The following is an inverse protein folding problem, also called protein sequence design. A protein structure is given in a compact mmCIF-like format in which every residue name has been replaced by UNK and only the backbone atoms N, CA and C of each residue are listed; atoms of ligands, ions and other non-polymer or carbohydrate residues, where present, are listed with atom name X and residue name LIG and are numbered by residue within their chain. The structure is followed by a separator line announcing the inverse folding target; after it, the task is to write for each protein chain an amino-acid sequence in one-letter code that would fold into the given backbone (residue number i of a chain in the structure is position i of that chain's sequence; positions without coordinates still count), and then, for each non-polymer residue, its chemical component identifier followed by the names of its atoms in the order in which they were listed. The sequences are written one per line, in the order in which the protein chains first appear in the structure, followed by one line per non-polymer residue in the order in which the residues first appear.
data_IF_827263636652
#
_entry.id   IF_827263636652
#
_cell.length_a   1.000
_cell.length_b   1.000
_cell.length_c   1.000
_cell.angle_alpha   90.00
_cell.angle_beta   90.00
_cell.angle_gamma   90.00
#
_symmetry.space_group_name_H-M   'P 1'
#
loop_
_entity.id
_entity.type
_entity.pdbx_description
1 polymer ?
#
# COMPACT_ATOMS: atom_id res chain seq x y z
N UNK A 1 -17.65 2.26 10.89
CA UNK A 1 -16.17 1.37 11.53
C UNK A 1 -16.67 0.00 12.16
N UNK A 2 -17.74 -0.35 12.59
CA UNK A 2 -18.46 -2.00 12.91
C UNK A 2 -18.44 -2.88 12.02
N UNK A 3 -19.04 -2.53 11.14
CA UNK A 3 -18.92 -3.36 9.53
C UNK A 3 -17.51 -4.02 9.48
N UNK A 4 -16.65 -2.60 9.15
CA UNK A 4 -15.04 -3.14 8.97
C UNK A 4 -14.44 -4.18 9.67
N UNK A 5 -14.84 -3.86 11.16
CA UNK A 5 -14.18 -5.33 12.14
C UNK A 5 -14.56 -6.71 11.92
N UNK A 6 -15.79 -6.15 11.50
CA UNK A 6 -17.16 -7.98 11.27
C UNK A 6 -16.27 -8.56 9.94
N UNK A 7 -15.96 -8.35 8.83
CA UNK A 7 -15.34 -8.26 7.91
C UNK A 7 -14.06 -8.52 8.03
N UNK A 8 -13.31 -8.21 8.53
CA UNK A 8 -11.90 -7.98 8.96
C UNK A 8 -11.78 -9.56 10.01
N UNK A 9 -13.00 -9.69 10.97
CA UNK A 9 -12.92 -11.38 11.52
C UNK A 9 -12.98 -12.05 10.79
N UNK A 10 -14.04 -11.49 9.77
CA UNK A 10 -14.32 -13.34 8.98
C UNK A 10 -13.14 -13.16 8.06
N UNK A 11 -12.18 -12.85 7.56
CA UNK A 11 -11.28 -12.93 6.98
C UNK A 11 -10.18 -13.43 8.23
N UNK A 12 -9.97 -12.85 9.29
CA UNK A 12 -9.32 -14.08 10.23
C UNK A 12 -9.97 -15.18 10.35
N UNK A 13 -10.88 -15.73 10.30
CA UNK A 13 -11.28 -16.93 10.88
C UNK A 13 -10.38 -17.92 10.16
N UNK A 14 -10.24 -19.00 10.67
CA UNK A 14 -9.53 -20.24 10.27
C UNK A 14 -10.52 -21.22 9.06
N UNK A 15 -10.71 -21.07 8.25
CA UNK A 15 -11.61 -22.19 7.46
C UNK A 15 -11.24 -23.49 7.67
N UNK A 16 -11.93 -24.09 8.54
CA UNK A 16 -12.00 -25.74 8.51
C UNK A 16 -11.58 -26.16 7.41
N UNK A 17 -11.96 -26.22 5.93
CA UNK A 17 -11.24 -26.69 4.75
C UNK A 17 -10.80 -25.71 4.30
N UNK A 18 -9.75 -26.54 3.60
CA UNK A 18 -8.70 -25.91 2.23
C UNK A 18 -8.99 -26.35 0.67
N UNK A 19 -9.89 -25.91 -0.18
CA UNK A 19 -10.32 -25.94 -1.02
C UNK A 19 -9.59 -25.35 -2.13
N UNK A 20 -8.43 -24.03 -1.72
CA UNK A 20 -7.63 -23.45 -2.13
C UNK A 20 -6.37 -23.27 -2.33
N UNK A 21 -5.38 -23.02 -3.53
CA UNK A 21 -4.28 -23.22 -3.53
C UNK A 21 -3.79 -22.24 -2.49
N UNK A 22 -2.18 -22.12 -2.13
CA UNK A 22 -1.53 -21.55 -1.01
C UNK A 22 -1.34 -20.22 -1.92
N UNK A 23 -1.12 -20.20 -3.03
CA UNK A 23 -1.09 -18.91 -3.74
C UNK A 23 -2.78 -17.88 -3.67
N UNK A 24 -3.54 -18.61 -3.77
CA UNK A 24 -5.03 -17.64 -3.74
C UNK A 24 -5.07 -17.01 -2.06
N UNK A 25 -4.77 -18.23 -1.19
CA UNK A 25 -4.58 -17.60 0.31
C UNK A 25 -3.73 -16.57 0.72
N UNK A 26 -2.55 -16.43 0.00
CA UNK A 26 -1.86 -15.46 0.06
C UNK A 26 -2.22 -14.51 -0.14
N UNK A 27 -2.75 -14.22 -1.77
CA UNK A 27 -3.34 -13.01 -2.08
C UNK A 27 -4.45 -12.15 -1.59
N UNK A 28 -6.04 -12.96 -1.23
CA UNK A 28 -6.89 -12.46 -0.77
C UNK A 28 -7.19 -12.45 0.72
N UNK A 29 -6.02 -13.29 1.31
CA UNK A 29 -6.39 -13.30 3.22
C UNK A 29 -4.87 -12.81 3.54
N UNK A 30 -3.59 -12.79 3.07
CA UNK A 30 -2.91 -11.98 3.67
C UNK A 30 -2.49 -10.78 3.31
N UNK A 31 -2.94 -10.18 1.33
CA UNK A 31 -2.36 -8.96 0.97
C UNK A 31 -3.40 -8.46 1.56
N UNK A 32 -4.58 -8.72 1.29
CA UNK A 32 -5.99 -7.63 1.75
C UNK A 32 -5.91 -7.21 3.51
N UNK A 33 -5.72 -8.07 3.78
CA UNK A 33 -5.38 -8.16 5.66
C UNK A 33 -4.05 -6.74 6.15
N UNK A 34 -3.32 -7.39 5.29
CA UNK A 34 -2.07 -6.01 5.56
C UNK A 34 -2.30 -5.35 4.70
N UNK A 35 -2.80 -4.89 3.81
CA UNK A 35 -3.41 -3.52 2.86
C UNK A 35 -4.53 -3.13 3.81
N UNK A 36 -5.56 -3.59 4.08
CA UNK A 36 -6.40 -2.85 5.17
C UNK A 36 -5.81 -2.66 6.84
N UNK A 37 -4.79 -3.00 7.05
CA UNK A 37 -4.01 -2.51 8.35
C UNK A 37 -3.28 -1.68 8.32
N UNK A 38 -2.34 -1.76 6.95
CA UNK A 38 -1.42 -0.22 6.95
C UNK A 38 -2.67 0.80 6.39
N UNK A 39 -3.62 0.72 5.45
CA UNK A 39 -4.57 1.71 5.42
C UNK A 39 -4.95 2.56 6.66
N UNK A 40 -5.53 1.57 7.71
CA UNK A 40 -5.88 2.29 8.90
C UNK A 40 -5.17 2.92 9.65
N UNK A 41 -4.05 2.40 9.70
CA UNK A 41 -2.44 3.26 10.66
C UNK A 41 -2.35 4.38 9.75
N UNK A 42 -2.01 4.14 8.59
CA UNK A 42 -1.77 5.65 7.44
C UNK A 42 -3.13 6.46 7.57
N UNK A 43 -4.25 6.02 7.89
CA UNK A 43 -5.30 7.34 8.00
C UNK A 43 -5.01 7.44 9.12
N UNK A 44 -5.09 6.94 10.30
CA UNK A 44 -4.80 7.13 11.61
C UNK A 44 -3.99 8.19 11.99
N UNK A 45 -2.86 8.07 11.03
CA UNK A 45 -1.33 9.29 11.09
C UNK A 45 -1.75 10.29 10.45
N UNK A 46 -2.72 10.29 9.36
CA UNK A 46 -2.96 11.32 8.25
C UNK A 46 -4.10 12.41 9.33
N UNK A 47 -5.07 11.65 9.62
CA UNK A 47 -6.17 12.24 10.32
C UNK A 47 -6.38 12.78 11.61
N UNK A 48 -5.51 12.06 12.59
CA UNK A 48 -5.86 11.73 13.93
C UNK A 48 -4.76 12.34 14.91
N UNK A 49 -3.29 12.47 13.80
CA UNK A 49 -2.06 13.04 14.04
C UNK A 49 -1.56 13.67 14.21
N UNK A 50 -0.11 14.09 13.89
CA UNK A 50 0.49 15.10 13.27
C UNK A 50 1.58 14.71 11.73
N UNK A 51 0.75 14.94 10.46
CA UNK A 51 1.52 14.38 9.62
C UNK A 51 2.59 15.16 9.46
N UNK A 52 2.75 16.25 9.68
CA UNK A 52 3.42 16.91 9.12
C UNK A 52 3.82 18.10 10.12
N UNK A 53 5.53 18.30 10.39
CA UNK A 53 6.00 19.59 11.88
C UNK A 53 6.80 20.60 10.81
N UNK A 54 6.78 21.69 10.93
CA UNK A 54 7.83 22.77 10.37
C UNK A 54 8.56 23.05 11.06
N UNK A 55 10.00 23.89 10.80
CA UNK A 55 10.38 24.78 11.35
C UNK A 55 10.06 25.62 11.01
N UNK A 56 9.47 26.61 11.99
CA UNK A 56 9.39 27.89 12.56
C UNK A 56 9.57 28.46 13.54
N UNK A 57 10.16 29.82 13.37
CA UNK A 57 10.48 30.16 14.32
C UNK A 57 9.48 30.85 16.22
N UNK A 58 7.99 31.56 15.34
CA UNK A 58 7.16 31.53 16.01
C UNK A 58 6.18 30.60 16.29
N UNK A 59 6.13 30.28 17.78
CA UNK A 59 5.29 29.29 18.44
C UNK A 59 3.39 29.30 18.17
N UNK A 60 3.39 30.63 17.50
CA UNK A 60 1.71 30.99 17.37
C UNK A 60 1.04 30.48 16.19
N UNK A 61 2.08 30.83 15.32
CA UNK A 61 1.86 30.58 13.72
C UNK A 61 1.81 29.02 13.26
N UNK A 62 2.65 27.81 13.95
CA UNK A 62 3.15 26.79 14.04
C UNK A 62 2.14 26.05 13.20
N UNK A 63 0.96 25.75 14.18
CA UNK A 63 -0.04 25.22 13.52
C UNK A 63 -0.76 25.09 12.22
N UNK A 64 -0.62 27.15 11.96
CA UNK A 64 -1.42 27.29 10.25
C UNK A 64 -0.48 26.56 9.05
N UNK A 65 0.80 27.20 9.86
CA UNK A 65 1.77 26.62 8.78
C UNK A 65 1.86 25.43 8.51
N UNK A 66 2.22 24.38 9.39
CA UNK A 66 2.08 23.04 9.54
C UNK A 66 0.87 22.34 8.29
N UNK A 67 -0.39 22.76 8.73
CA UNK A 67 -1.64 22.31 8.18
C UNK A 67 -1.73 23.57 6.68
N UNK A 68 -1.21 23.90 6.42
CA UNK A 68 -1.21 24.77 4.74
C UNK A 68 0.19 24.52 4.36
N UNK A 69 0.90 23.62 4.65
CA UNK A 69 2.19 23.03 3.90
C UNK A 69 1.67 21.55 4.30
N UNK A 70 0.90 20.74 4.64
CA UNK A 70 0.08 19.64 4.46
C UNK A 70 -0.81 19.73 3.38
N UNK A 71 -1.45 21.06 3.43
CA UNK A 71 -2.76 21.06 2.09
C UNK A 71 -2.18 21.41 0.83
N UNK A 72 -1.06 22.22 1.01
CA UNK A 72 -0.12 22.82 -0.29
C UNK A 72 0.71 21.42 -0.47
N UNK A 73 1.19 21.63 -1.68
CA UNK A 73 2.15 20.04 -1.81
C UNK A 73 3.70 20.70 -1.85
N UNK A 74 4.33 20.20 -0.87
CA UNK A 74 5.58 20.25 -0.48
C UNK A 74 6.53 20.28 -1.70
N UNK A 75 8.20 20.40 -1.56
CA UNK A 75 8.68 20.34 -2.59
C UNK A 75 9.94 19.45 -2.18
N UNK A 76 11.10 18.53 -3.41
CA UNK A 76 12.54 18.75 -3.16
C UNK A 76 13.02 18.94 -4.27
N UNK A 77 14.48 19.08 -4.46
CA UNK A 77 15.03 19.77 -5.68
C UNK A 77 15.49 18.65 -6.01
N UNK A 78 15.39 18.43 -7.61
CA UNK A 78 16.56 17.21 -7.93
C UNK A 78 17.56 17.11 -8.18
N UNK A 79 17.75 18.39 -8.16
CA UNK A 79 19.67 18.64 -8.70
C UNK A 79 20.45 18.41 -6.68
N UNK A 80 20.09 18.62 -6.35
CA UNK A 80 20.21 18.34 -4.79
C UNK A 80 19.99 17.02 -3.91
N UNK A 81 19.35 16.41 -4.72
CA UNK A 81 19.30 14.71 -4.35
C UNK A 81 20.29 13.84 -5.02
N UNK A 82 21.03 14.67 -5.91
CA UNK A 82 22.27 13.73 -6.59
C UNK A 82 23.50 14.13 -6.37
N UNK A 83 23.59 15.51 -5.44
CA UNK A 83 25.08 15.93 -5.50
C UNK A 83 25.09 15.38 -3.56
N UNK A 84 26.47 14.77 -3.79
CA UNK A 84 26.60 13.77 -2.51
C UNK A 84 27.15 15.04 -1.28
N UNK A 85 26.98 14.54 -0.23
CA UNK A 85 27.24 15.43 0.64
C UNK A 85 25.87 16.77 1.17
N UNK A 86 26.13 16.96 2.21
CA UNK A 86 26.00 18.57 2.92
C UNK A 86 26.50 19.21 2.81
N UNK A 87 27.17 19.43 1.15
CA UNK A 87 28.44 20.28 1.00
C UNK A 87 28.49 21.55 0.76
N UNK A 88 26.84 22.41 0.42
CA UNK A 88 26.82 23.61 0.74
C UNK A 88 26.09 24.26 1.47
N UNK A 89 26.25 23.78 2.77
CA UNK A 89 25.10 24.16 4.13
C UNK A 89 23.92 23.68 3.68
N UNK A 90 23.35 22.92 2.93
CA UNK A 90 22.07 22.35 3.10
C UNK A 90 21.75 21.63 4.35
N UNK A 91 20.08 22.13 4.93
CA UNK A 91 20.44 21.25 6.30
C UNK A 91 20.24 19.62 6.26
N UNK A 92 19.65 19.12 4.86
CA UNK A 92 19.51 17.93 4.22
C UNK A 92 19.11 17.60 2.69
N UNK A 93 20.11 16.45 2.50
CA UNK A 93 19.58 15.91 0.80
C UNK A 93 18.00 16.28 0.24
N UNK A 94 18.27 16.97 -1.04
CA UNK A 94 17.16 17.64 -1.77
C UNK A 94 16.68 18.85 -0.91
N UNK A 95 17.38 19.29 -0.61
CA UNK A 95 17.17 20.82 0.13
C UNK A 95 18.05 21.65 -0.08
N UNK A 96 17.85 22.38 -0.99
CA UNK A 96 18.61 23.39 -1.21
C UNK A 96 17.99 24.82 -2.15
N UNK A 97 18.67 26.21 -1.95
CA UNK A 97 17.95 27.26 -2.97
C UNK A 97 17.91 27.17 -3.99
N UNK A 98 17.20 26.40 -4.68
CA UNK A 98 17.05 26.61 -6.09
C UNK A 98 16.62 27.88 -6.94
N UNK A 99 17.37 28.44 -8.14
CA UNK A 99 16.05 29.61 -7.80
C UNK A 99 15.26 29.73 -9.47
N UNK A 100 15.39 28.35 -9.87
CA UNK A 100 14.43 27.74 -11.46
C UNK A 100 13.75 26.77 -10.42
N UNK A 101 12.33 27.34 -10.35
CA UNK A 101 11.10 26.33 -10.17
C UNK A 101 10.87 24.90 -11.21
N UNK A 102 11.71 24.96 -12.30
CA UNK A 102 11.80 23.26 -13.26
C UNK A 102 12.47 22.26 -12.67
N UNK A 103 12.88 22.60 -11.45
CA UNK A 103 13.97 21.76 -10.84
C UNK A 103 13.77 20.94 -9.22
N UNK A 104 12.23 21.82 -8.96
CA UNK A 104 11.20 21.48 -7.72
C UNK A 104 10.08 20.02 -8.51
N UNK A 105 10.41 19.16 -7.48
CA UNK A 105 9.71 17.78 -7.50
C UNK A 105 8.66 17.85 -6.25
N UNK A 106 7.67 18.38 -6.75
CA UNK A 106 6.52 18.49 -5.65
C UNK A 106 5.97 16.85 -5.57
N UNK A 107 5.48 16.97 -4.21
CA UNK A 107 4.63 15.49 -3.31
C UNK A 107 3.17 16.05 -3.07
N UNK A 108 2.85 14.92 -3.21
CA UNK A 108 1.17 15.23 -2.67
C UNK A 108 0.41 13.63 -2.71
N UNK A 109 1.44 12.93 -3.05
CA UNK A 109 0.93 11.51 -3.23
C UNK A 109 0.41 10.94 -2.08
N UNK A 110 1.34 11.81 -0.46
CA UNK A 110 0.77 11.29 0.36
C UNK A 110 -0.40 11.60 1.08
N UNK A 111 -1.02 12.06 0.65
CA UNK A 111 -2.61 12.76 1.05
C UNK A 111 -3.73 11.35 0.51
N UNK A 112 -3.20 10.90 -0.55
CA UNK A 112 -3.89 10.08 -1.23
C UNK A 112 -3.66 8.34 -0.74
N UNK A 113 -2.90 8.40 -0.30
CA UNK A 113 -2.38 7.19 0.13
C UNK A 113 -2.87 6.14 1.13
N UNK A 114 -3.34 6.45 1.72
CA UNK A 114 -4.63 5.98 2.66
C UNK A 114 -5.77 5.52 1.71
N UNK A 115 -6.09 6.27 0.58
CA UNK A 115 -7.37 5.61 -0.72
C UNK A 115 -6.49 4.92 -0.94
N UNK A 116 -5.79 5.01 -1.75
CA UNK A 116 -5.09 4.21 -2.64
C UNK A 116 -4.66 2.87 -1.74
N UNK A 117 -4.82 2.58 -1.00
CA UNK A 117 -4.38 1.04 -0.16
C UNK A 117 -5.68 0.73 -0.25
N UNK A 118 -6.44 1.48 0.50
CA UNK A 118 -7.84 1.49 0.35
C UNK A 118 -8.28 0.45 -1.04
N UNK A 119 -8.29 1.10 -1.70
CA UNK A 119 -8.44 0.75 -3.65
C UNK A 119 -7.84 -0.52 -3.86
N UNK A 120 -6.73 -0.86 -3.60
CA UNK A 120 -5.87 -2.11 -3.55
C UNK A 120 -6.34 -3.38 -2.92
N UNK A 121 -6.79 -3.09 -1.84
CA UNK A 121 -6.98 -4.21 -0.98
C UNK A 121 -8.99 -4.61 -1.58
N UNK A 122 -9.62 -3.90 -2.26
CA UNK A 122 -11.30 -4.49 -2.57
C UNK A 122 -10.41 -4.92 -4.25
N UNK A 123 -9.48 -4.60 -4.97
CA UNK A 123 -9.18 -5.38 -5.95
C UNK A 123 -8.37 -6.39 -5.95
N UNK A 124 -7.94 -6.67 -4.81
CA UNK A 124 -6.97 -7.80 -4.21
C UNK A 124 -8.28 -9.12 -3.67
N UNK A 125 -9.26 -8.46 -3.42
CA UNK A 125 -10.58 -9.16 -2.99
C UNK A 125 -11.41 -9.46 -4.01
N UNK A 126 -11.43 -9.05 -5.11
CA UNK A 126 -12.44 -9.08 -6.28
C UNK A 126 -11.77 -10.48 -6.56
N UNK A 127 -10.79 -11.24 -6.97
CA UNK A 127 -10.86 -12.50 -7.55
C UNK A 127 -11.13 -13.94 -6.61
N UNK A 128 -11.31 -13.34 -5.23
CA UNK A 128 -11.91 -14.47 -4.15
C UNK A 128 -13.63 -14.56 -3.97
N UNK A 129 -13.55 -13.01 -4.14
CA UNK A 129 -15.48 -12.55 -4.05
C UNK A 129 -16.61 -13.43 -5.58
N UNK A 130 -15.16 -13.23 -6.60
CA UNK A 130 -15.82 -13.49 -7.90
C UNK A 130 -16.22 -15.21 -7.85
N UNK A 131 -14.81 -15.99 -7.32
CA UNK A 131 -14.92 -17.03 -7.19
C UNK A 131 -16.11 -17.78 -6.11
N UNK A 132 -16.19 -17.09 -5.00
CA UNK A 132 -17.46 -17.42 -4.72
C UNK A 132 -18.89 -17.19 -4.89
N UNK A 133 -19.04 -16.49 -5.88
CA UNK A 133 -20.22 -16.08 -6.53
C UNK A 133 -20.28 -17.38 -7.70
N UNK A 134 -19.25 -18.23 -8.41
CA UNK A 134 -19.02 -18.78 -9.42
C UNK A 134 -18.80 -20.12 -8.65
N UNK A 135 -18.54 -20.46 -7.47
CA UNK A 135 -18.70 -21.89 -6.57
C UNK A 135 -20.22 -21.76 -6.06
N UNK A 136 -20.62 -21.16 -5.82
CA UNK A 136 -21.98 -20.89 -5.08
C UNK A 136 -22.33 -21.57 -4.04
N UNK A 137 -21.42 -21.60 -3.42
CA UNK A 137 -21.58 -22.11 -2.27
C UNK A 137 -22.03 -23.42 -1.95
N UNK A 138 -22.10 -24.71 -3.15
CA UNK A 138 -22.12 -25.90 -2.76
C UNK A 138 -21.01 -26.77 -2.21
N UNK A 139 -20.16 -26.58 -2.59
CA UNK A 139 -18.94 -27.23 -1.48
C UNK A 139 -19.19 -26.99 -0.13
N UNK A 140 -19.20 -25.47 0.27
CA UNK A 140 -19.67 -25.48 1.34
C UNK A 140 -20.54 -25.55 2.04
N UNK A 141 -21.61 -25.99 1.56
CA UNK A 141 -22.96 -26.57 1.89
C UNK A 141 -23.02 -28.28 2.14
N UNK A 142 -22.47 -28.71 1.15
CA UNK A 142 -22.11 -30.58 1.26
C UNK A 142 -21.11 -30.39 2.51
N UNK A 143 -20.34 -29.74 2.88
CA UNK A 143 -19.31 -30.08 3.97
C UNK A 143 -19.61 -29.83 5.35
N UNK A 144 -20.74 -28.77 5.57
CA UNK A 144 -21.50 -28.25 6.82
C UNK A 144 -22.60 -29.19 7.11
N UNK A 145 -23.02 -29.79 6.19
CA UNK A 145 -24.16 -30.87 6.19
C UNK A 145 -24.23 -32.28 6.87
N UNK A 146 -23.15 -32.74 6.64
CA UNK A 146 -22.78 -34.23 7.45
C UNK A 146 -21.77 -34.64 8.42
N UNK A 147 -21.31 -33.75 9.01
CA UNK A 147 -20.00 -34.13 10.10
C UNK A 147 -20.27 -33.68 11.39
N UNK A 148 -21.53 -33.11 11.98
CA UNK A 148 -21.69 -32.65 13.38
C UNK A 148 -22.04 -34.10 14.23
N UNK A 149 -22.42 -34.66 14.30
CA UNK A 149 -23.37 -35.55 14.60
C UNK A 149 -23.26 -37.07 14.90
N UNK A 150 -22.02 -37.57 13.83
CA UNK A 150 -21.10 -38.29 13.58
C UNK A 150 -20.23 -39.24 14.41
N UNK A 151 -20.18 -39.90 14.93
CA UNK A 151 -19.05 -40.69 15.56
C UNK A 151 -17.34 -40.26 14.65
N UNK A 152 -16.19 -40.12 15.00
CA UNK A 152 -15.38 -39.52 14.49
C UNK A 152 -14.71 -40.70 13.34
N UNK A 153 -14.47 -41.76 12.95
CA UNK A 153 -14.32 -42.37 12.24
C UNK A 153 -15.46 -42.57 10.85
N UNK A 154 -16.88 -42.68 11.16
CA UNK A 154 -18.00 -42.06 10.25
C UNK A 154 -17.42 -41.01 9.73
N UNK A 155 -17.17 -40.11 10.38
CA UNK A 155 -16.72 -38.51 10.04
C UNK A 155 -16.09 -39.10 8.94
N UNK A 156 -14.58 -39.84 8.80
CA UNK A 156 -13.42 -39.94 8.16
C UNK A 156 -14.08 -40.45 6.57
N UNK A 157 -14.92 -41.73 6.74
CA UNK A 157 -15.37 -42.33 5.82
C UNK A 157 -16.32 -41.50 4.95
N UNK A 158 -17.39 -40.69 5.43
CA UNK A 158 -18.11 -39.89 5.09
C UNK A 158 -17.25 -38.63 4.57
N UNK A 159 -16.58 -38.14 5.24
CA UNK A 159 -15.48 -36.96 3.79
C UNK A 159 -14.78 -37.72 2.83
N UNK A 160 -14.37 -39.07 2.66
CA UNK A 160 -13.70 -39.76 1.43
C UNK A 160 -14.59 -40.01 0.62
N UNK A 161 -15.81 -40.83 1.17
CA UNK A 161 -16.85 -40.55 0.31
C UNK A 161 -17.39 -39.17 -0.44
N UNK A 162 -17.74 -38.31 0.10
CA UNK A 162 -17.79 -36.53 -0.19
C UNK A 162 -16.75 -36.29 -1.09
N UNK A 163 -15.15 -36.34 -1.05
CA UNK A 163 -14.16 -36.31 -1.96
C UNK A 163 -14.22 -37.29 -2.86
N UNK A 164 -14.69 -38.56 -3.26
CA UNK A 164 -14.99 -39.26 -4.02
C UNK A 164 -15.32 -38.79 -5.14
N UNK A 165 -16.75 -38.54 -4.41
CA UNK A 165 -18.05 -37.78 -5.19
C UNK A 165 -17.50 -36.65 -5.78
N UNK A 166 -16.74 -35.88 -5.55
CA UNK A 166 -16.70 -34.56 -5.86
C UNK A 166 -15.48 -34.90 -6.89
N UNK A 167 -14.52 -35.79 -6.52
CA UNK A 167 -13.48 -35.93 -7.67
C UNK A 167 -14.12 -36.72 -8.82
N UNK A 168 -15.03 -37.11 -8.85
CA UNK A 168 -15.72 -38.04 -9.81
C UNK A 168 -16.32 -37.13 -10.61
N UNK A 169 -17.35 -36.11 -10.09
CA UNK A 169 -18.08 -34.94 -10.91
C UNK A 169 -16.85 -33.77 -11.35
N UNK A 170 -16.21 -33.74 -10.53
CA UNK A 170 -14.88 -32.29 -11.00
C UNK A 170 -14.22 -32.95 -12.77
N UNK A 171 -13.82 -34.50 -13.04
CA UNK A 171 -13.43 -34.74 -14.59
C UNK A 171 -14.60 -34.79 -15.13
N UNK A 172 -16.08 -34.62 -14.86
CA UNK A 172 -16.80 -34.11 -15.83
C UNK A 172 -17.25 -33.15 -15.90
N UNK A 173 -17.93 -32.26 -15.11
CA UNK A 173 -17.72 -30.72 -14.94
C UNK A 173 -16.61 -29.70 -15.82
N UNK A 174 -15.90 -29.86 -17.27
CA UNK A 174 -14.70 -28.94 -17.72
C UNK A 174 -15.48 -27.53 -17.34
N UNK A 175 -16.50 -27.02 -17.01
CA UNK A 175 -17.13 -25.46 -16.45
C UNK A 175 -15.98 -25.55 -15.18
N UNK A 176 -16.38 -26.43 -14.41
CA UNK A 176 -15.89 -25.63 -13.06
C UNK A 176 -14.18 -25.54 -12.93
N UNK A 177 -13.61 -26.54 -13.70
CA UNK A 177 -12.77 -26.51 -13.89
C UNK A 177 -11.88 -24.82 -14.71
N UNK A 178 -12.82 -24.68 -16.04
CA UNK A 178 -12.57 -23.94 -17.08
C UNK A 178 -12.86 -22.04 -16.05
N UNK A 179 -14.07 -21.94 -14.92
CA UNK A 179 -14.15 -20.96 -13.82
C UNK A 179 -13.03 -21.06 -13.44
N UNK A 180 -12.30 -21.72 -12.65
CA UNK A 180 -11.34 -21.66 -11.33
C UNK A 180 -9.99 -21.13 -12.37
N UNK A 181 -9.67 -21.44 -13.45
CA UNK A 181 -8.46 -21.27 -14.43
C UNK A 181 -8.43 -19.94 -14.41
N UNK A 182 -10.02 -19.28 -15.03
CA UNK A 182 -10.19 -17.93 -15.30
C UNK A 182 -9.84 -16.90 -13.73
N UNK A 183 -10.31 -17.59 -12.50
CA UNK A 183 -10.22 -16.58 -11.32
C UNK A 183 -8.40 -16.13 -11.26
N UNK A 184 -8.08 -17.55 -11.65
CA UNK A 184 -6.58 -17.55 -11.47
C UNK A 184 -5.83 -17.07 -12.61
N UNK A 185 -5.84 -16.59 -13.52
CA UNK A 185 -6.18 -15.62 -14.64
C UNK A 185 -6.10 -14.31 -13.89
N UNK A 186 -6.46 -14.37 -13.62
CA UNK A 186 -7.60 -12.82 -13.33
C UNK A 186 -6.87 -12.09 -11.97
N UNK A 187 -6.23 -13.35 -11.07
CA UNK A 187 -5.56 -13.21 -10.36
C UNK A 187 -4.38 -12.57 -10.62
N UNK A 188 -3.29 -13.34 -11.51
CA UNK A 188 -2.45 -12.55 -12.41
C UNK A 188 -2.71 -10.85 -12.68
N UNK A 189 -3.51 -11.32 -13.68
CA UNK A 189 -3.48 -10.04 -13.90
C UNK A 189 -3.80 -8.83 -12.98
N UNK A 190 -4.86 -8.83 -11.82
CA UNK A 190 -4.34 -7.86 -10.97
C UNK A 190 -3.28 -7.72 -10.44
N UNK A 191 -2.48 -8.94 -10.16
CA UNK A 191 -0.69 -7.78 -9.91
C UNK A 191 -0.24 -7.08 -10.81
N UNK A 192 -0.24 -7.88 -11.73
CA UNK A 192 0.34 -6.57 -12.92
C UNK A 192 -0.66 -5.44 -13.44
N UNK A 193 -1.68 -5.23 -12.82
CA UNK A 193 -2.47 -4.06 -13.22
C UNK A 193 -2.59 -3.65 -11.50
N UNK A 194 -1.75 -3.65 -10.83
CA UNK A 194 -1.84 -3.25 -9.29
C UNK A 194 -0.51 -2.39 -9.41
N UNK A 195 0.74 -3.22 -10.11
CA UNK A 195 1.88 -2.82 -9.88
C UNK A 195 2.45 -1.47 -10.95
N UNK A 196 1.54 -1.62 -12.42
CA UNK A 196 1.29 -0.91 -13.25
C UNK A 196 0.24 0.61 -12.78
N UNK A 197 -0.48 0.57 -11.44
CA UNK A 197 -1.48 1.51 -11.41
C UNK A 197 -0.32 2.46 -10.26
N UNK A 198 0.64 1.52 -9.05
CA UNK A 198 1.26 1.94 -8.02
C UNK A 198 2.28 2.60 -8.94
N UNK A 199 2.87 2.28 -9.97
CA UNK A 199 3.80 3.13 -10.52
C UNK A 199 3.55 4.27 -11.73
N UNK A 200 2.10 4.29 -12.04
CA UNK A 200 1.40 5.74 -12.47
C UNK A 200 1.38 6.55 -11.71
N UNK A 201 0.85 5.92 -10.12
CA UNK A 201 0.91 6.98 -9.22
C UNK A 201 2.16 7.70 -8.59
N UNK A 202 3.32 6.98 -8.91
CA UNK A 202 4.96 7.65 -8.51
C UNK A 202 5.25 8.07 -10.01
N UNK A 203 4.92 8.39 -10.63
CA UNK A 203 5.59 8.68 -12.14
C UNK A 203 6.33 8.22 -12.60
N UNK A 204 6.56 6.42 -12.77
CA UNK A 204 6.70 5.22 -13.04
C UNK A 204 8.21 5.14 -12.66
N UNK A 205 8.71 5.17 -11.83
CA UNK A 205 9.83 5.38 -10.96
C UNK A 205 9.87 3.98 -9.63
N UNK A 206 9.20 3.46 -10.19
CA UNK A 206 8.31 2.42 -8.99
C UNK A 206 8.58 1.44 -8.79
N UNK A 207 8.60 0.57 -10.43
CA UNK A 207 8.96 -0.54 -10.61
C UNK A 207 10.65 -0.76 -10.94
N UNK A 208 11.51 -0.01 -10.72
CA UNK A 208 12.92 -0.09 -10.93
C UNK A 208 13.42 -0.29 -9.44
N UNK A 209 12.68 0.66 -8.73
CA UNK A 209 12.96 1.15 -7.40
C UNK A 209 12.99 -0.24 -6.05
N UNK A 210 12.34 -1.38 -6.50
CA UNK A 210 13.41 -2.31 -5.53
C UNK A 210 14.41 -2.94 -6.01
N UNK A 211 14.73 -3.71 -7.31
CA UNK A 211 15.95 -4.18 -7.81
C UNK A 211 17.08 -2.68 -7.42
N UNK A 212 16.70 -1.20 -7.80
CA UNK A 212 17.72 -0.18 -7.00
C UNK A 212 18.16 0.22 -5.49
N UNK A 213 16.72 -0.19 -4.80
CA UNK A 213 17.08 -0.26 -3.63
C UNK A 213 17.90 -1.95 -2.90
N UNK A 214 17.58 -2.75 -3.35
CA UNK A 214 18.68 -3.90 -3.51
C UNK A 214 19.81 -4.25 -3.65
N UNK A 215 20.19 -3.24 -5.02
CA UNK A 215 21.98 -3.45 -5.74
C UNK A 215 22.43 -2.11 -4.38
N UNK A 216 21.90 -0.87 -4.35
CA UNK A 216 22.08 0.07 -3.32
C UNK A 216 22.71 -0.91 -1.74
N UNK A 217 21.92 -1.57 -1.40
CA UNK A 217 22.20 -2.39 0.07
C UNK A 217 23.60 -3.19 -0.15
N UNK A 218 23.41 -3.98 -1.42
CA UNK A 218 24.30 -5.02 -1.40
C UNK A 218 25.84 -3.69 -2.02
N UNK A 219 25.62 -2.50 -2.17
CA UNK A 219 26.41 -2.14 -2.90
C UNK A 219 27.63 -1.11 -2.08
N UNK A 220 27.12 -1.27 -0.67
CA UNK A 220 27.70 -0.68 0.70
C UNK A 220 28.34 0.33 0.15
N UNK A 221 28.26 1.41 -0.21
CA UNK A 221 28.84 2.41 -1.01
C UNK A 221 28.55 3.89 -0.21
N UNK A 222 29.26 4.31 0.50
CA UNK A 222 28.63 5.54 1.64
C UNK A 222 28.38 7.01 0.68
N UNK A 223 28.86 6.99 -0.56
CA UNK A 223 28.43 8.08 -1.75
C UNK A 223 27.00 7.72 -2.19
N UNK A 224 26.65 7.02 -2.28
CA UNK A 224 25.14 7.19 -2.83
C UNK A 224 24.24 7.45 -2.26
N UNK A 225 22.98 8.38 -2.60
CA UNK A 225 21.59 8.82 -1.73
C UNK A 225 20.80 7.59 -1.98
N UNK A 226 20.30 6.98 -0.77
CA UNK A 226 18.86 6.23 -0.35
C UNK A 226 18.03 6.64 -1.73
N UNK A 227 18.38 5.78 -2.66
CA UNK A 227 17.01 5.71 -3.83
C UNK A 227 15.65 5.91 -3.33
N UNK A 228 15.34 5.57 -1.85
CA UNK A 228 13.93 5.74 -1.25
C UNK A 228 13.70 7.45 -1.40
N UNK A 229 14.75 7.97 -1.06
CA UNK A 229 14.54 9.55 -0.65
C UNK A 229 14.43 10.48 -1.61
N UNK A 230 14.13 10.00 -2.85
CA UNK A 230 14.00 10.04 -4.15
C UNK A 230 12.51 10.28 -4.51
N UNK A 231 11.52 9.28 -4.01
CA UNK A 231 10.12 8.97 -4.15
C UNK A 231 9.64 8.94 -2.77
N UNK A 232 10.28 9.04 -1.72
CA UNK A 232 9.49 8.72 -0.46
C UNK A 232 10.50 9.84 0.45
N UNK A 233 10.70 11.38 0.12
CA UNK A 233 11.52 11.91 0.95
C UNK A 233 11.07 12.30 2.57
N UNK A 234 12.09 12.25 3.61
CA UNK A 234 11.21 12.56 5.09
C UNK A 234 11.52 13.95 5.55
N UNK A 235 11.84 14.79 4.66
CA UNK A 235 11.92 16.38 4.54
C UNK A 235 11.80 17.07 3.29
N UNK A 236 10.77 17.93 3.57
CA UNK A 236 10.47 18.77 1.96
C UNK A 236 10.63 20.13 2.44
N UNK A 237 10.43 20.86 1.34
CA UNK A 237 10.38 22.27 1.77
C UNK A 237 9.19 22.56 1.26
N UNK A 238 8.77 23.32 1.44
CA UNK A 238 7.58 24.18 1.30
C UNK A 238 7.20 25.74 1.55
N UNK A 239 7.01 26.27 0.63
CA UNK A 239 6.65 28.01 0.50
C UNK A 239 5.28 28.78 1.00
N UNK A 240 5.34 29.02 2.15
CA UNK A 240 4.36 29.40 2.41
C UNK A 240 4.17 31.21 2.35
N UNK A 241 3.71 30.98 1.84
CA UNK A 241 2.72 32.71 0.84
C UNK A 241 1.82 33.33 1.85
N UNK A 242 1.99 34.74 2.43
CA UNK A 242 1.54 35.50 3.35
C UNK A 242 1.23 36.49 2.90
N UNK A 243 0.12 37.38 3.56
CA UNK A 243 0.34 38.95 3.01
C UNK A 243 1.17 40.12 4.65
N UNK A 244 2.12 40.28 4.15
CA UNK A 244 2.62 41.18 5.21
C UNK A 244 2.50 42.61 5.18
N UNK A 245 2.75 43.28 6.09
CA UNK A 245 2.00 44.90 5.79
C UNK A 245 2.07 45.83 5.16
N UNK A 246 0.71 46.16 4.61
CA UNK A 246 0.79 47.16 3.50
C UNK A 246 0.27 46.20 2.42
N UNK A 247 -0.74 44.73 2.49
CA UNK A 247 -1.24 43.86 1.48
C UNK A 247 -0.16 43.45 0.38
N UNK A 248 0.95 43.45 0.69
CA UNK A 248 2.03 42.45 -0.06
C UNK A 248 2.39 41.25 0.19
N UNK A 249 2.13 40.25 -1.29
CA UNK A 249 2.43 39.32 -0.56
C UNK A 249 3.80 39.11 -0.40
N UNK A 250 4.11 37.95 0.72
CA UNK A 250 5.72 37.83 0.87
C UNK A 250 5.56 36.28 1.04
N UNK A 251 6.40 35.35 0.40
CA UNK A 251 6.51 34.23 0.71
C UNK A 251 7.89 33.50 1.57
N UNK A 252 8.02 32.76 2.04
CA UNK A 252 8.91 32.46 2.81
C UNK A 252 9.25 30.53 2.85
N UNK A 253 10.45 29.94 2.47
CA UNK A 253 10.39 28.70 2.42
C UNK A 253 10.99 27.71 3.83
N UNK A 254 9.83 26.76 4.22
CA UNK A 254 9.90 26.50 5.57
C UNK A 254 10.49 25.04 5.50
N UNK A 255 10.97 24.35 6.21
CA UNK A 255 11.96 23.27 5.99
C UNK A 255 10.25 22.39 7.25
N UNK A 256 10.30 21.32 6.67
CA UNK A 256 9.30 20.39 6.99
C UNK A 256 9.52 19.02 7.18
N UNK A 257 9.10 18.28 8.35
CA UNK A 257 9.66 16.86 8.27
C UNK A 257 8.05 16.17 8.30
N UNK A 258 7.86 14.97 7.02
CA UNK A 258 6.83 14.41 6.71
C UNK A 258 7.01 13.16 7.53
N UNK A 259 6.08 12.83 9.27
CA UNK A 259 6.55 11.85 9.36
C UNK A 259 5.58 10.63 8.80
N UNK A 260 4.56 10.83 7.96
CA UNK A 260 3.58 9.76 7.17
C UNK A 260 4.62 9.05 6.39
N UNK A 261 5.06 9.80 5.53
CA UNK A 261 6.43 8.75 4.19
C UNK A 261 7.48 8.25 5.38
N UNK A 262 7.58 8.15 6.38
CA UNK A 262 8.39 6.69 7.00
C UNK A 262 7.82 5.56 6.71
N UNK A 263 6.42 5.99 6.97
CA UNK A 263 5.19 5.01 6.73
C UNK A 263 5.01 4.16 5.61
N UNK A 264 4.80 5.38 4.75
CA UNK A 264 4.66 4.78 3.00
C UNK A 264 6.33 4.13 2.68
N UNK A 265 6.88 4.55 3.07
CA UNK A 265 8.46 3.64 2.78
C UNK A 265 8.54 2.56 2.88
N UNK A 266 7.90 1.96 4.34
CA UNK A 266 8.19 0.50 4.62
C UNK A 266 7.08 0.05 4.42
N UNK A 267 5.39 0.57 3.80
CA UNK A 267 4.45 -0.18 2.97
C UNK A 267 5.06 -0.73 1.36
N UNK A 268 5.25 0.63 0.70
CA UNK A 268 5.63 -0.12 -0.52
C UNK A 268 6.81 -0.49 -0.96
N UNK A 269 7.80 -0.44 0.04
CA UNK A 269 9.40 -1.56 -0.09
C UNK A 269 8.60 -2.91 0.27
N UNK A 270 7.44 -2.81 1.32
CA UNK A 270 6.87 -4.61 0.72
C UNK A 270 6.22 -5.01 -0.23
N UNK A 271 5.35 -3.99 -0.77
CA UNK A 271 4.85 -4.41 -2.19
C UNK A 271 5.29 -4.22 -3.02
N UNK A 272 6.55 -3.42 -3.24
CA UNK A 272 7.55 -3.73 -4.50
C UNK A 272 8.22 -5.02 -4.20
N UNK A 273 8.87 -5.55 -3.49
CA UNK A 273 9.39 -6.87 -2.87
C UNK A 273 7.98 -8.35 -3.06
N UNK A 274 7.06 -8.12 -2.36
CA UNK A 274 5.88 -8.81 -2.06
C UNK A 274 4.77 -9.37 -3.33
N UNK A 275 5.20 -8.80 -4.47
CA UNK A 275 4.29 -8.58 -5.60
C UNK A 275 5.29 -9.47 -6.56
#
# INVERSE_FOLDING_TARGET
MIHIFGALKSLLKPKKLHIDHWTFRLHYRFTVLFLLLFCIVVSTKQYAGEPIKCSKDTREYSVLVETYCFVTATYTVKTALNKTQVSEGAPHPGIYPAQDEKQYRYHQYYQWVGFILFIQAIFFYTPHWLWKIFEGGKISSLLERDTRHLPREEQIKSRDLIVQHLRSRWTKDNLFIFKYLVCEICCFINIFGQMAFLDGVFENEFFCLGFEVMSYYRSNSPIRTDPLLRLFPRVTSCTYRYFGEGAKIRSESVLCVLAVNVMNEKIFLFCGFGS
#
